data_IF_346200373541
#
_entry.id   IF_346200373541
#
_cell.length_a   1.000
_cell.length_b   1.000
_cell.length_c   1.000
_cell.angle_alpha   90.00
_cell.angle_beta   90.00
_cell.angle_gamma   90.00
#
_symmetry.space_group_name_H-M   'P 1'
#
loop_
_entity.id
_entity.type
_entity.pdbx_description
1 polymer ?
#
# COMPACT_ATOMS: atom_id res chain seq x y z
N UNK A 1 13.11 -7.25 8.01
CA UNK A 1 11.33 -7.49 7.27
C UNK A 1 10.96 -6.82 6.54
N UNK A 2 9.65 -6.87 5.16
CA UNK A 2 9.38 -5.78 4.41
C UNK A 2 7.63 -5.50 4.54
N UNK A 3 7.59 -4.26 4.82
CA UNK A 3 6.01 -4.20 4.83
C UNK A 3 5.77 -3.75 3.62
N UNK A 4 4.59 -3.57 3.09
CA UNK A 4 3.84 -3.13 2.00
C UNK A 4 3.23 -2.38 2.30
N UNK A 5 2.84 -1.00 2.40
CA UNK A 5 1.81 -0.08 2.71
C UNK A 5 1.11 0.05 1.75
N UNK A 6 -0.44 -0.11 1.34
CA UNK A 6 -1.28 -0.13 0.72
C UNK A 6 -1.92 1.07 0.39
N UNK A 7 -2.98 1.84 0.07
CA UNK A 7 -3.69 3.03 0.13
C UNK A 7 -4.90 3.05 1.19
N UNK A 8 -5.40 1.84 1.49
CA UNK A 8 -6.07 2.14 3.09
C UNK A 8 -4.84 1.96 3.94
N UNK A 9 -4.16 1.74 4.24
CA UNK A 9 -2.64 1.52 5.12
C UNK A 9 -2.32 3.00 5.74
N UNK A 10 -2.67 3.50 4.63
CA UNK A 10 -2.02 5.36 4.77
C UNK A 10 -2.84 6.22 5.20
N UNK A 11 -4.77 5.76 4.79
CA UNK A 11 -5.39 6.72 4.93
C UNK A 11 -6.23 6.33 6.56
N UNK A 12 -5.66 5.24 6.90
CA UNK A 12 -5.71 4.78 8.62
C UNK A 12 -5.27 4.89 9.47
N UNK A 13 -3.53 4.96 8.97
CA UNK A 13 -2.67 5.69 9.71
C UNK A 13 -2.69 7.62 9.78
N UNK A 14 -3.25 8.09 8.98
CA UNK A 14 -3.18 9.49 9.10
C UNK A 14 -4.27 10.44 9.76
N UNK A 15 -5.92 9.11 9.65
CA UNK A 15 -6.69 9.41 10.67
C UNK A 15 -6.48 8.38 12.01
N UNK A 16 -6.35 9.37 12.99
CA UNK A 16 -6.30 8.97 14.55
C UNK A 16 -7.79 8.64 15.24
N UNK A 17 -8.99 8.83 14.62
CA UNK A 17 -10.09 8.88 14.47
C UNK A 17 -10.58 7.37 14.04
N UNK A 18 -10.25 6.91 13.13
CA UNK A 18 -10.43 5.72 13.05
C UNK A 18 -10.07 4.47 14.15
N UNK A 19 -11.90 3.30 14.14
CA UNK A 19 -10.96 2.24 15.17
C UNK A 19 -10.14 1.20 14.59
N UNK A 20 -9.54 1.30 13.68
CA UNK A 20 -8.47 0.61 13.14
C UNK A 20 -6.94 1.22 13.27
N UNK A 21 -6.75 2.76 13.34
CA UNK A 21 -5.52 3.49 13.06
C UNK A 21 -5.15 2.71 14.57
N UNK A 22 -5.21 2.21 15.97
CA UNK A 22 -4.31 1.76 16.45
C UNK A 22 -4.01 0.48 16.68
N UNK A 23 -4.61 -0.44 15.50
CA UNK A 23 -4.00 -1.82 15.40
C UNK A 23 -3.16 -1.51 13.94
N UNK A 24 -3.54 -0.65 12.90
CA UNK A 24 -2.51 -0.71 11.87
C UNK A 24 -1.03 0.26 12.22
N UNK A 25 -0.97 1.56 13.43
CA UNK A 25 0.18 1.99 13.84
C UNK A 25 1.28 0.96 14.66
N UNK A 26 0.25 0.46 15.28
CA UNK A 26 1.06 -1.02 15.83
C UNK A 26 2.20 -1.68 14.98
N UNK A 27 1.06 -2.46 14.04
CA UNK A 27 2.06 -3.23 12.79
C UNK A 27 2.55 -2.41 12.28
N UNK A 28 2.47 -1.29 11.76
CA UNK A 28 3.57 -0.04 11.35
C UNK A 28 4.92 -0.49 12.35
N UNK A 29 4.44 0.09 12.93
CA UNK A 29 5.63 0.34 14.24
C UNK A 29 6.68 -0.80 14.18
N UNK A 30 5.53 -1.82 14.42
CA UNK A 30 6.66 -3.17 14.69
C UNK A 30 7.19 -3.84 13.83
N UNK A 31 6.58 -3.21 12.04
CA UNK A 31 7.60 -3.70 10.78
C UNK A 31 8.61 -3.01 10.66
N UNK A 32 8.44 -1.54 11.41
CA UNK A 32 9.43 -0.05 10.89
C UNK A 32 10.51 -0.19 12.01
N UNK A 33 10.84 -1.55 12.96
CA UNK A 33 11.70 -1.46 13.97
C UNK A 33 12.95 -1.42 13.48
N UNK A 34 14.44 -1.33 13.80
CA UNK A 34 15.36 -1.74 13.65
C UNK A 34 15.50 -3.21 12.42
N UNK A 35 15.96 -2.49 10.96
CA UNK A 35 16.42 -3.51 9.84
C UNK A 35 15.03 -3.48 9.10
N UNK A 36 13.94 -2.69 9.29
CA UNK A 36 12.67 -3.23 8.82
C UNK A 36 12.65 -2.14 7.85
N UNK A 37 12.05 -2.80 6.27
CA UNK A 37 11.35 -1.70 5.02
C UNK A 37 10.27 -1.63 5.52
N UNK A 38 9.67 -0.17 4.73
CA UNK A 38 8.51 0.21 4.61
C UNK A 38 8.05 0.52 2.73
N UNK A 39 7.60 -0.32 2.30
CA UNK A 39 7.32 0.33 1.08
C UNK A 39 6.31 -0.08 0.26
N UNK A 40 5.91 1.49 -0.33
CA UNK A 40 4.14 1.76 -0.95
C UNK A 40 5.19 2.17 -2.80
N UNK A 41 4.24 2.19 -3.28
CA UNK A 41 4.24 2.71 -4.59
C UNK A 41 3.99 3.75 -5.19
N UNK A 42 4.42 4.24 -6.49
CA UNK A 42 3.58 5.71 -6.79
C UNK A 42 2.43 5.75 -7.16
N UNK A 43 1.74 4.63 -7.60
CA UNK A 43 0.17 3.88 -7.64
C UNK A 43 -0.34 4.10 -6.43
N UNK A 44 -0.19 3.60 -5.57
CA UNK A 44 -0.48 3.87 -4.25
C UNK A 44 -0.68 5.16 -3.89
N UNK A 45 0.46 5.74 -3.74
CA UNK A 45 0.50 7.42 -3.55
C UNK A 45 -0.15 8.47 -4.37
N UNK A 46 -0.59 7.95 -5.35
CA UNK A 46 -1.31 8.71 -6.22
C UNK A 46 -2.86 8.74 -5.77
N UNK A 47 -3.21 7.15 -5.43
CA UNK A 47 -4.68 6.78 -5.03
C UNK A 47 -4.94 7.60 -3.47
N UNK A 48 -4.14 7.88 -2.74
CA UNK A 48 -4.25 8.20 -1.36
C UNK A 48 -4.15 9.54 -1.50
N UNK A 49 -2.86 10.47 -2.51
CA UNK A 49 -3.18 11.82 -2.00
C UNK A 49 -4.61 12.16 -2.90
N UNK A 50 -4.91 11.77 -3.59
CA UNK A 50 -6.55 12.12 -4.94
C UNK A 50 -7.39 12.18 -3.46
N UNK A 51 -7.60 10.78 -2.38
CA UNK A 51 -8.11 10.76 -1.73
C UNK A 51 -8.50 11.62 -0.57
N UNK A 52 -7.05 11.91 0.22
CA UNK A 52 -6.95 13.01 1.24
C UNK A 52 -7.20 14.05 0.59
N UNK A 53 -6.34 14.90 -0.20
CA UNK A 53 -7.04 16.02 -0.48
C UNK A 53 -8.41 16.48 -1.19
N UNK A 54 -9.30 15.42 -1.53
CA UNK A 54 -10.87 15.27 -1.69
C UNK A 54 -11.27 15.13 -0.12
N UNK A 55 -11.42 14.44 0.80
CA UNK A 55 -11.89 14.04 1.52
C UNK A 55 -11.42 15.05 3.09
N UNK A 56 -10.23 15.56 3.15
CA UNK A 56 -9.62 16.60 4.28
C UNK A 56 -9.58 17.93 3.93
N UNK A 57 -9.38 18.64 5.34
CA UNK A 57 -8.88 20.09 4.99
C UNK A 57 -7.20 19.90 4.11
N UNK A 58 -7.56 20.85 3.41
CA UNK A 58 -5.94 20.87 2.33
C UNK A 58 -4.43 20.99 3.00
N UNK A 59 -4.95 21.62 4.07
CA UNK A 59 -3.36 21.89 4.74
C UNK A 59 -3.06 20.51 5.70
N UNK A 60 -4.16 19.69 5.95
CA UNK A 60 -3.76 18.20 6.48
C UNK A 60 -3.30 17.13 5.81
N UNK A 61 -4.47 17.37 4.36
CA UNK A 61 -3.83 16.26 3.34
C UNK A 61 -2.30 16.77 3.15
N UNK A 62 -1.93 17.72 2.35
CA UNK A 62 -0.70 18.39 2.21
C UNK A 62 0.40 18.20 3.57
N UNK A 63 0.27 17.82 4.55
CA UNK A 63 1.24 18.24 5.29
C UNK A 63 1.38 16.59 5.57
N UNK A 64 0.21 15.75 5.38
CA UNK A 64 0.28 14.05 5.62
C UNK A 64 1.53 13.81 4.46
N UNK A 65 0.58 14.06 3.04
CA UNK A 65 1.32 13.80 1.65
C UNK A 65 2.79 14.19 1.44
N UNK A 66 3.15 15.14 1.85
CA UNK A 66 4.33 15.85 2.02
C UNK A 66 5.17 15.05 3.17
N UNK A 67 5.04 14.96 4.41
CA UNK A 67 5.55 13.56 5.42
C UNK A 67 5.77 12.20 4.35
N UNK A 68 5.12 11.87 3.96
CA UNK A 68 5.15 10.76 3.03
C UNK A 68 6.42 10.54 2.10
N UNK A 69 6.46 11.57 1.14
CA UNK A 69 7.29 11.28 -0.15
C UNK A 69 8.40 11.89 0.85
N UNK A 70 8.75 12.97 1.86
CA UNK A 70 10.01 12.96 2.48
C UNK A 70 10.53 12.11 2.97
N UNK A 71 9.66 10.68 3.70
CA UNK A 71 10.33 9.83 4.25
C UNK A 71 11.64 9.26 4.08
N UNK A 72 12.55 9.21 4.86
CA UNK A 72 13.44 8.55 4.63
C UNK A 72 13.62 6.82 4.36
N UNK A 73 12.56 6.60 5.69
CA UNK A 73 12.33 5.32 6.37
C UNK A 73 11.25 4.72 5.07
N UNK A 74 10.85 5.28 4.03
CA UNK A 74 9.62 4.83 3.19
C UNK A 74 10.17 4.76 1.87
N UNK A 75 9.87 3.47 1.62
CA UNK A 75 10.65 3.20 -0.38
C UNK A 75 9.58 3.24 -0.73
N UNK A 76 9.64 4.19 -1.92
CA UNK A 76 8.61 4.32 -3.14
C UNK A 76 9.15 3.55 -4.11
N UNK A 77 8.57 2.67 -4.53
CA UNK A 77 8.33 1.67 -5.59
C UNK A 77 7.87 2.33 -6.99
N UNK A 78 8.74 2.56 -7.91
CA UNK A 78 7.76 2.69 -9.14
C UNK A 78 7.59 1.59 -10.12
N UNK A 79 5.81 1.97 -10.06
CA UNK A 79 5.50 1.30 -11.56
C UNK A 79 5.77 1.79 -12.63
N UNK A 80 7.27 1.48 -13.24
CA UNK A 80 7.62 1.81 -14.55
C UNK A 80 7.12 0.74 -15.08
N UNK A 81 7.44 1.55 -16.86
CA UNK A 81 6.94 0.65 -18.14
C UNK A 81 7.00 -0.95 -18.14
N UNK A 82 8.04 -1.89 -17.39
CA UNK A 82 8.05 -3.01 -16.84
C UNK A 82 6.76 -3.36 -16.54
N UNK A 83 6.85 -3.21 -15.48
CA UNK A 83 6.13 -3.09 -14.05
C UNK A 83 4.38 -3.17 -14.60
N UNK A 84 4.45 -1.50 -15.70
CA UNK A 84 2.57 -1.69 -16.13
C UNK A 84 2.40 -2.65 -16.80
N UNK A 85 3.27 -3.14 -17.39
CA UNK A 85 3.35 -4.15 -18.80
C UNK A 85 3.09 -5.66 -18.31
N UNK A 86 3.79 -5.55 -17.17
CA UNK A 86 3.29 -6.85 -15.85
C UNK A 86 2.07 -6.99 -15.22
N UNK A 87 1.30 -5.73 -14.36
CA UNK A 87 0.42 -5.28 -13.97
C UNK A 87 -1.02 -5.62 -15.23
N UNK A 88 -0.79 -5.66 -16.25
CA UNK A 88 -1.60 -5.41 -17.65
C UNK A 88 -1.48 -6.96 -18.26
N UNK A 89 -0.63 -8.47 -17.49
CA UNK A 89 -0.28 -9.50 -18.44
C UNK A 89 -1.55 -9.84 -17.13
N UNK A 90 -1.22 -9.36 -15.90
CA UNK A 90 -1.54 -10.61 -14.56
C UNK A 90 -3.08 -9.87 -14.36
N UNK A 91 -3.79 -8.71 -15.30
CA UNK A 91 -5.33 -8.74 -15.34
C UNK A 91 -5.64 -9.64 -16.28
N UNK A 92 -4.97 -10.59 -17.48
CA UNK A 92 -5.79 -11.28 -17.36
C UNK A 92 -5.65 -12.73 -16.71
N UNK A 93 -4.36 -13.03 -16.49
CA UNK A 93 -4.12 -14.25 -15.46
C UNK A 93 -5.23 -14.23 -13.80
N UNK A 94 -5.74 -12.79 -13.63
CA UNK A 94 -6.49 -12.75 -12.96
C UNK A 94 -8.12 -12.66 -13.38
N UNK A 95 -8.12 -12.85 -14.51
CA UNK A 95 -9.81 -12.98 -14.78
C UNK A 95 -10.65 -13.09 -14.83
N UNK A 96 -10.58 -14.14 -13.54
CA UNK A 96 -11.98 -13.94 -12.43
C UNK A 96 -11.88 -13.68 -11.47
N UNK A 97 -11.26 -12.45 -11.34
CA UNK A 97 -11.48 -11.95 -10.06
C UNK A 97 -11.31 -10.14 -10.76
N UNK A 98 -12.35 -9.61 -11.22
CA UNK A 98 -12.97 -8.26 -12.36
C UNK A 98 -12.44 -7.00 -11.29
N UNK A 99 -13.02 -7.46 -9.90
CA UNK A 99 -12.94 -6.31 -8.85
C UNK A 99 -11.75 -5.97 -8.22
N UNK A 100 -10.61 -6.49 -8.67
CA UNK A 100 -9.36 -6.29 -7.85
C UNK A 100 -8.65 -5.05 -9.14
N UNK A 101 -8.29 -3.66 -8.27
CA UNK A 101 -7.56 -2.90 -8.47
C UNK A 101 -6.85 -2.93 -9.62
N UNK A 102 -6.13 -1.85 -10.73
CA UNK A 102 -4.95 -1.66 -11.29
C UNK A 102 -3.81 -1.60 -10.46
N UNK A 103 -3.96 -0.80 -9.28
CA UNK A 103 -3.16 -0.13 -8.12
C UNK A 103 -2.94 -1.46 -7.04
N UNK A 104 -3.93 -2.34 -7.06
CA UNK A 104 -3.95 -3.15 -6.33
C UNK A 104 -3.06 -4.63 -7.30
N UNK A 105 -3.42 -5.04 -8.51
CA UNK A 105 -2.17 -6.05 -9.16
C UNK A 105 -1.05 -5.23 -9.50
N UNK A 106 -0.81 -3.97 -9.87
CA UNK A 106 0.62 -3.39 -9.55
C UNK A 106 1.57 -3.46 -8.15
N UNK A 107 0.86 -3.65 -6.93
CA UNK A 107 1.37 -3.52 -5.85
C UNK A 107 1.66 -5.28 -5.28
N UNK A 108 1.20 -5.72 -6.12
CA UNK A 108 0.66 -7.07 -5.57
C UNK A 108 2.01 -7.91 -6.95
N UNK A 109 2.69 -7.04 -7.60
CA UNK A 109 4.06 -7.32 -8.89
C UNK A 109 4.73 -6.52 -8.17
N UNK A 110 4.95 -5.56 -7.72
CA UNK A 110 5.86 -5.34 -7.15
C UNK A 110 6.15 -6.06 -5.43
N UNK A 111 4.90 -6.69 -4.63
CA UNK A 111 5.19 -7.72 -3.72
C UNK A 111 5.60 -8.45 -3.94
N UNK A 112 5.57 -9.43 -5.35
CA UNK A 112 6.51 -10.56 -5.76
C UNK A 112 7.90 -10.29 -6.18
N UNK A 113 7.84 -9.59 -6.69
CA UNK A 113 9.54 -8.83 -7.28
C UNK A 113 10.41 -8.73 -5.93
N UNK A 114 10.01 -7.74 -5.28
CA UNK A 114 10.54 -7.40 -4.02
C UNK A 114 10.55 -8.33 -2.53
N UNK A 115 9.85 -9.71 -2.73
CA UNK A 115 9.33 -10.46 -2.07
C UNK A 115 9.14 -10.29 -0.46
N UNK A 116 8.03 -9.25 -1.06
CA UNK A 116 7.36 -8.86 0.14
C UNK A 116 6.09 -10.01 0.62
N UNK A 117 6.12 -10.18 1.70
CA UNK A 117 4.60 -11.03 2.18
C UNK A 117 3.79 -9.92 3.20
N UNK A 118 3.97 -9.24 3.80
CA UNK A 118 3.38 -8.81 4.81
C UNK A 118 2.63 -7.30 3.97
N UNK A 119 1.36 -7.25 3.95
CA UNK A 119 0.71 -6.07 4.06
C UNK A 119 0.07 -5.26 4.72
N UNK A 120 0.03 -3.50 4.55
CA UNK A 120 -0.98 -3.00 5.53
C UNK A 120 -2.15 -2.55 4.89
N UNK A 121 -2.70 -3.25 5.08
CA UNK A 121 -4.14 -3.09 4.09
C UNK A 121 -5.71 -3.70 4.85
N UNK A 122 -6.79 -3.68 4.61
CA UNK A 122 -7.95 -3.94 4.88
C UNK A 122 -8.56 -5.08 3.54
N UNK A 123 -8.13 -4.45 2.12
CA UNK A 123 -8.70 -5.09 1.09
C UNK A 123 -8.52 -7.19 0.94
N UNK A 124 -9.33 -7.63 0.76
CA UNK A 124 -9.38 -9.26 0.55
C UNK A 124 -8.79 -9.73 -0.56
N UNK A 125 -8.34 -8.63 -1.56
CA UNK A 125 -7.92 -9.24 -2.86
C UNK A 125 -6.46 -9.29 -2.91
N UNK A 126 -5.57 -9.18 -2.00
CA UNK A 126 -4.16 -9.61 -1.41
C UNK A 126 -4.59 -11.14 -1.04
N UNK A 127 -5.58 -11.58 -0.41
CA UNK A 127 -5.55 -12.67 0.08
C UNK A 127 -5.86 -13.74 -1.32
N UNK A 128 -7.30 -13.14 -1.64
CA UNK A 128 -7.95 -14.52 -3.25
C UNK A 128 -6.66 -14.48 -3.94
N UNK A 129 -5.78 -13.83 -4.32
CA UNK A 129 -4.83 -14.17 -5.67
C UNK A 129 -4.14 -15.40 -4.96
N UNK A 130 -4.08 -15.69 -3.98
CA UNK A 130 -3.50 -16.73 -3.68
C UNK A 130 -1.71 -17.00 -3.57
N UNK A 131 -1.02 -15.54 -3.38
CA UNK A 131 -0.27 -15.45 -3.64
C UNK A 131 0.92 -15.36 -2.63
N UNK A 132 -0.12 -15.73 -1.63
CA UNK A 132 1.05 -16.31 0.18
C UNK A 132 1.02 -14.65 0.89
N UNK A 133 0.18 -13.89 0.36
CA UNK A 133 0.47 -12.42 1.15
C UNK A 133 -0.13 -12.81 2.45
N UNK A 134 0.39 -11.66 3.17
CA UNK A 134 -0.05 -11.40 4.88
C UNK A 134 -0.85 -10.02 5.07
N UNK A 135 -2.08 -10.47 5.08
CA UNK A 135 -2.56 -8.50 5.14
C UNK A 135 -2.58 -8.78 6.74
N UNK A 136 -2.71 -7.26 6.73
CA UNK A 136 -1.98 -6.59 8.43
C UNK A 136 -3.15 -5.44 8.29
N UNK A 137 -3.49 -4.91 9.88
CA UNK A 137 -3.73 -5.79 11.15
C UNK A 137 -4.46 -7.54 10.86
N UNK A 138 -4.11 -8.24 11.11
CA UNK A 138 -5.40 -9.06 11.20
C UNK A 138 -6.77 -9.23 11.47
#
# INVERSE_FOLDING_TARGET
MKLFVDTWGWLVLEDRKDSRHSAAAQCYKERSKAGGQVITSNFVLDETMTLLFQRRPFEEAWKFSNSLLRSPSISIASVNESRFHETFAWRRKFSDKPDISFTDLSSMVIMQELEIIDVLTADRHFRQVGLGFHILPD
#
